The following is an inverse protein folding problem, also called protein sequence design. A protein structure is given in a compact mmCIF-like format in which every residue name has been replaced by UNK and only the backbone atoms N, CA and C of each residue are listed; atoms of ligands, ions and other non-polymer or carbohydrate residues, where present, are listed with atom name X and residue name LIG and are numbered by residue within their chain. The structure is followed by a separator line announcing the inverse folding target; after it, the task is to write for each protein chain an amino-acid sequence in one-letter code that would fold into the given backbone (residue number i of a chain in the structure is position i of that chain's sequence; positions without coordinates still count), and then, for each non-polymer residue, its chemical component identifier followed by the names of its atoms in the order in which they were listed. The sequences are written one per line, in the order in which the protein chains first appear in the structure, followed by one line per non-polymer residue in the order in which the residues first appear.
data_IF_445778093201
#
_entry.id   IF_445778093201
#
_cell.length_a   1.000
_cell.length_b   1.000
_cell.length_c   1.000
_cell.angle_alpha   90.00
_cell.angle_beta   90.00
_cell.angle_gamma   90.00
#
_symmetry.space_group_name_H-M   'P 1'
#
loop_
_entity.id
_entity.type
_entity.pdbx_description
1 polymer ?
#
# COMPACT_ATOMS: atom_id res chain seq x y z
N UNK A 1 67.92 49.78 -4.74
CA UNK A 1 67.33 50.09 -6.19
C UNK A 1 67.22 48.40 -6.60
N UNK A 2 65.99 47.95 -6.64
CA UNK A 2 65.12 48.52 -7.85
C UNK A 2 63.92 47.86 -7.36
N UNK A 3 62.22 48.59 -7.25
CA UNK A 3 61.10 47.47 -7.26
C UNK A 3 60.73 47.35 -8.77
N UNK A 4 60.06 45.98 -8.74
CA UNK A 4 59.23 45.73 -9.55
C UNK A 4 58.20 44.71 -8.84
N UNK A 5 56.58 44.70 -8.07
CA UNK A 5 55.46 44.66 -8.91
C UNK A 5 55.26 43.17 -9.95
N UNK A 6 53.67 42.92 -9.49
CA UNK A 6 53.56 42.42 -10.26
C UNK A 6 53.21 40.69 -10.17
N UNK A 7 51.98 39.85 -9.94
CA UNK A 7 50.79 40.02 -10.23
C UNK A 7 49.89 38.87 -9.09
N UNK A 8 48.52 39.69 -9.26
CA UNK A 8 47.69 38.31 -8.63
C UNK A 8 47.33 37.53 -9.44
N UNK A 9 47.23 36.18 -8.90
CA UNK A 9 46.39 35.24 -9.87
C UNK A 9 45.79 34.52 -8.77
N UNK A 10 44.72 34.96 -7.94
CA UNK A 10 43.27 34.21 -7.27
C UNK A 10 42.96 33.66 -7.99
N UNK A 11 43.05 32.09 -7.96
CA UNK A 11 42.60 30.84 -9.18
C UNK A 11 41.31 30.90 -7.82
N UNK A 12 40.44 31.47 -8.05
CA UNK A 12 38.86 30.77 -7.84
C UNK A 12 38.29 29.64 -8.32
N UNK A 13 39.00 28.55 -7.82
CA UNK A 13 38.34 27.59 -8.24
C UNK A 13 36.94 27.80 -7.82
N UNK A 14 35.59 28.03 -8.56
CA UNK A 14 34.67 27.67 -9.13
C UNK A 14 34.23 26.50 -8.87
N UNK A 15 34.19 25.95 -7.44
CA UNK A 15 33.75 24.55 -7.20
C UNK A 15 31.98 24.71 -7.87
N UNK A 16 32.20 24.25 -8.62
CA UNK A 16 30.53 24.07 -9.05
C UNK A 16 29.81 22.74 -8.23
N UNK A 17 29.70 23.75 -7.03
CA UNK A 17 28.93 22.91 -5.74
C UNK A 17 27.72 21.86 -7.17
N UNK A 18 27.94 20.47 -7.16
CA UNK A 18 26.99 19.48 -7.92
C UNK A 18 25.75 19.81 -7.97
N UNK A 19 25.07 20.12 -8.68
CA UNK A 19 23.42 20.67 -8.48
C UNK A 19 22.84 19.85 -7.55
N UNK A 20 23.00 19.72 -6.22
CA UNK A 20 21.98 18.65 -5.59
C UNK A 20 20.71 18.82 -5.99
N UNK A 21 20.37 17.79 -6.70
CA UNK A 21 18.89 17.61 -7.70
C UNK A 21 18.59 17.15 -5.97
N UNK A 22 17.63 17.35 -5.07
CA UNK A 22 17.24 17.53 -4.02
C UNK A 22 16.01 16.32 -4.69
N UNK A 23 16.87 15.06 -4.37
CA UNK A 23 16.33 13.56 -4.30
C UNK A 23 15.56 13.52 -2.59
N UNK A 24 14.43 13.80 -2.87
CA UNK A 24 13.09 13.23 -2.46
C UNK A 24 13.44 11.67 -1.70
N UNK A 25 13.83 11.37 -0.82
CA UNK A 25 14.65 9.64 -0.33
C UNK A 25 13.54 9.67 0.34
N UNK A 26 12.49 8.37 -0.09
CA UNK A 26 11.83 7.97 0.89
C UNK A 26 12.22 6.46 1.92
N UNK A 27 11.84 7.33 2.88
CA UNK A 27 11.98 5.58 4.13
C UNK A 27 11.12 4.26 3.87
N UNK A 28 11.07 3.76 3.70
CA UNK A 28 10.33 2.66 3.83
C UNK A 28 11.13 1.42 5.22
N UNK A 29 9.90 1.29 6.04
CA UNK A 29 10.44 0.99 7.28
C UNK A 29 9.07 -0.55 7.53
N UNK A 30 9.28 -1.56 7.29
CA UNK A 30 8.37 -2.44 6.65
C UNK A 30 9.24 -4.36 7.33
N UNK A 31 9.90 -3.83 8.37
CA UNK A 31 10.07 -5.56 8.98
C UNK A 31 11.31 -5.62 8.14
N UNK A 32 13.02 -5.10 8.53
CA UNK A 32 13.77 -5.33 8.06
C UNK A 32 14.37 -3.73 8.22
N UNK A 33 16.25 -4.12 7.81
CA UNK A 33 16.73 -2.29 7.82
C UNK A 33 15.97 -1.70 7.09
N UNK A 34 15.51 -0.59 7.20
CA UNK A 34 15.06 0.66 6.46
C UNK A 34 15.66 0.92 4.53
N UNK A 35 14.47 0.82 4.16
CA UNK A 35 15.56 1.16 2.58
C UNK A 35 14.90 2.10 2.19
N UNK A 36 15.68 3.21 1.55
CA UNK A 36 15.35 4.12 0.96
C UNK A 36 15.19 4.28 -1.01
N UNK A 37 13.75 4.91 -1.18
CA UNK A 37 13.96 5.14 -2.35
C UNK A 37 14.10 6.24 -2.74
N UNK A 38 14.92 6.40 -3.53
CA UNK A 38 15.90 8.05 -4.53
C UNK A 38 14.64 8.24 -5.35
N UNK A 39 14.03 7.36 -5.89
CA UNK A 39 13.88 7.40 -7.48
C UNK A 39 12.17 6.88 -7.65
N UNK A 40 11.43 7.72 -8.02
CA UNK A 40 9.69 6.99 -8.58
C UNK A 40 9.99 5.40 -9.28
N UNK A 41 9.77 4.49 -8.71
CA UNK A 41 9.36 3.36 -9.16
C UNK A 41 9.33 3.20 -10.55
N UNK A 42 9.54 2.13 -11.64
CA UNK A 42 9.45 1.98 -12.72
C UNK A 42 8.10 1.13 -13.05
N UNK A 43 7.12 0.82 -13.41
CA UNK A 43 5.72 -0.13 -13.41
C UNK A 43 5.65 -0.81 -14.64
N UNK A 44 6.07 -2.13 -15.40
CA UNK A 44 5.73 -3.13 -15.89
C UNK A 44 4.45 -3.36 -15.89
N UNK A 45 3.30 -3.47 -16.76
CA UNK A 45 2.40 -4.50 -16.88
C UNK A 45 2.17 -6.28 -17.66
N UNK A 46 3.09 -6.59 -17.07
CA UNK A 46 3.04 -8.33 -17.98
C UNK A 46 1.15 -8.53 -17.93
N UNK A 47 0.89 -8.83 -19.45
CA UNK A 47 -0.45 -9.04 -19.48
C UNK A 47 -1.27 -10.14 -18.68
N UNK A 48 -0.32 -11.20 -18.55
CA UNK A 48 -1.06 -12.26 -17.71
C UNK A 48 -0.93 -11.91 -16.18
N UNK A 49 -0.64 -10.99 -15.82
CA UNK A 49 -0.64 -10.33 -14.13
C UNK A 49 -1.78 -9.40 -13.92
N UNK A 50 -2.17 -8.91 -14.83
CA UNK A 50 -3.23 -7.47 -14.87
C UNK A 50 -2.86 -6.28 -13.82
N UNK A 51 -1.44 -6.90 -13.42
CA UNK A 51 -0.96 -5.62 -12.25
C UNK A 51 0.25 -5.30 -12.42
N UNK A 52 0.65 -4.03 -12.28
CA UNK A 52 1.73 -3.23 -12.19
C UNK A 52 3.31 -3.62 -11.43
N UNK A 53 4.24 -4.65 -12.05
CA UNK A 53 5.43 -4.82 -11.29
C UNK A 53 6.06 -4.02 -11.32
N UNK A 54 7.06 -3.32 -10.37
CA UNK A 54 8.25 -2.74 -10.59
C UNK A 54 9.33 -3.48 -10.62
N UNK A 55 10.07 -2.29 -11.74
CA UNK A 55 11.71 -2.51 -12.11
C UNK A 55 11.99 -1.72 -11.46
N UNK A 56 13.94 -1.72 -11.13
CA UNK A 56 14.83 -0.73 -11.26
C UNK A 56 14.98 -0.31 -9.50
N UNK A 57 14.25 -1.11 -8.73
CA UNK A 57 13.84 -1.37 -7.36
C UNK A 57 14.22 -2.61 -6.43
N UNK A 58 15.30 -2.37 -5.78
CA UNK A 58 15.30 -3.64 -4.84
C UNK A 58 14.48 -4.70 -4.24
N UNK A 59 13.14 -4.32 -4.58
CA UNK A 59 12.50 -5.07 -3.20
C UNK A 59 10.96 -5.17 -4.72
N UNK A 60 10.01 -6.46 -4.04
CA UNK A 60 8.84 -6.46 -4.50
C UNK A 60 7.93 -5.60 -4.90
N UNK A 61 7.45 -4.92 -5.39
CA UNK A 61 6.61 -3.57 -5.37
C UNK A 61 5.42 -3.98 -6.61
N UNK A 62 4.07 -3.33 -6.36
CA UNK A 62 3.30 -3.84 -7.18
C UNK A 62 2.30 -2.23 -6.88
N UNK A 63 1.50 -2.37 -8.18
CA UNK A 63 0.89 -1.00 -8.17
C UNK A 63 -0.45 -2.07 -9.29
N UNK A 64 -1.78 -1.38 -8.13
CA UNK A 64 -2.67 -2.00 -8.54
C UNK A 64 -4.05 -1.55 -8.01
N UNK A 65 -5.00 -0.56 -9.34
CA UNK A 65 -6.04 -0.24 -8.71
C UNK A 65 -5.59 1.05 -8.26
N UNK A 66 -4.71 1.96 -8.29
CA UNK A 66 -4.05 3.42 -7.31
C UNK A 66 -3.54 2.56 -5.85
N UNK A 67 -3.07 1.97 -5.95
CA UNK A 67 -2.65 0.97 -4.25
C UNK A 67 -1.17 0.46 -4.25
N UNK A 68 -0.85 1.02 -3.77
CA UNK A 68 1.00 0.25 -3.98
C UNK A 68 1.06 -0.64 -2.55
N UNK A 69 1.63 -2.20 -3.52
CA UNK A 69 2.05 -3.08 -2.37
C UNK A 69 3.70 -3.30 -2.18
N UNK A 70 3.86 -3.83 -1.40
CA UNK A 70 5.25 -4.77 -1.16
C UNK A 70 5.31 -5.72 -0.16
N UNK A 71 5.63 -6.76 -0.96
CA UNK A 71 6.22 -8.01 -0.44
C UNK A 71 7.29 -8.17 0.59
N UNK A 72 7.53 -8.18 1.67
CA UNK A 72 8.84 -8.00 2.35
C UNK A 72 8.23 -9.04 3.71
N UNK A 73 9.99 -9.75 3.64
CA UNK A 73 9.79 -10.87 4.95
C UNK A 73 8.82 -11.66 5.03
N UNK A 74 8.24 -12.13 3.98
CA UNK A 74 6.70 -13.05 3.87
C UNK A 74 5.59 -12.15 4.25
N UNK A 75 5.89 -10.83 4.92
CA UNK A 75 4.76 -9.78 5.25
C UNK A 75 4.14 -9.05 3.31
N UNK A 76 3.13 -8.73 4.10
CA UNK A 76 2.41 -7.84 3.04
C UNK A 76 1.91 -6.42 3.69
N UNK A 77 2.57 -5.00 2.53
CA UNK A 77 2.03 -4.51 3.28
C UNK A 77 1.77 -3.16 1.64
N UNK A 78 0.68 -1.96 2.10
CA UNK A 78 -0.19 -1.58 1.28
C UNK A 78 0.48 0.18 1.62
N UNK A 79 -0.05 0.86 0.50
CA UNK A 79 0.29 2.36 0.81
C UNK A 79 -0.99 2.61 -0.66
N UNK A 80 -1.30 3.72 0.18
CA UNK A 80 -1.68 4.84 -1.48
C UNK A 80 -0.85 5.46 -2.11
N UNK A 81 0.21 5.95 -1.61
CA UNK A 81 1.41 6.51 -2.59
C UNK A 81 3.12 5.82 -2.13
N UNK A 82 3.80 5.86 -3.00
CA UNK A 82 5.12 4.84 -2.74
C UNK A 82 5.98 4.80 -1.74
N UNK A 83 5.90 6.36 -1.43
CA UNK A 83 6.97 7.08 -0.60
C UNK A 83 5.91 7.27 1.04
N UNK A 84 4.42 6.65 1.09
CA UNK A 84 4.15 6.93 1.95
C UNK A 84 4.09 5.67 3.22
N UNK A 85 2.82 6.11 4.38
CA UNK A 85 3.54 5.03 5.17
C UNK A 85 2.58 3.73 5.05
N UNK A 86 3.61 2.70 5.23
CA UNK A 86 3.19 1.54 4.75
C UNK A 86 2.54 0.80 6.09
N UNK A 87 1.42 0.12 5.76
CA UNK A 87 0.05 -0.62 5.97
C UNK A 87 -0.06 -1.98 6.35
N UNK A 88 0.72 -3.17 7.20
CA UNK A 88 0.57 -4.42 7.03
C UNK A 88 -1.07 -4.63 6.22
N UNK A 89 -0.87 -5.57 5.72
CA UNK A 89 -2.45 -6.09 4.97
C UNK A 89 -2.13 -7.64 5.31
N UNK A 90 -3.03 -8.70 5.15
CA UNK A 90 -3.19 -9.70 5.81
C UNK A 90 -3.46 -10.33 4.41
N UNK A 91 -2.89 -11.43 4.46
CA UNK A 91 -2.92 -12.25 2.82
C UNK A 91 -4.44 -12.45 2.44
N UNK A 92 -5.21 -13.06 3.06
CA UNK A 92 -6.33 -12.71 2.82
C UNK A 92 -7.26 -11.48 2.32
N UNK A 93 -7.13 -10.28 2.58
CA UNK A 93 -7.35 -9.33 2.46
C UNK A 93 -6.62 -8.45 0.56
N UNK A 94 -5.41 -9.43 0.81
CA UNK A 94 -4.66 -9.12 -0.79
C UNK A 94 -5.56 -9.04 -1.92
N UNK A 95 -5.85 -8.08 -2.97
CA UNK A 95 -6.82 -8.20 -4.37
C UNK A 95 -6.46 -9.76 -4.80
N UNK A 96 -7.57 -10.61 -5.62
CA UNK A 96 -7.38 -11.90 -5.97
C UNK A 96 -5.98 -12.02 -7.28
N UNK A 97 -6.00 -10.79 -7.30
CA UNK A 97 -4.35 -10.67 -8.89
C UNK A 97 -3.56 -11.43 -8.03
N UNK A 98 -3.47 -10.22 -7.17
CA UNK A 98 -1.88 -10.71 -6.52
C UNK A 98 -1.78 -11.82 -5.53
N UNK A 99 -3.26 -12.67 -5.22
CA UNK A 99 -3.05 -14.00 -4.49
C UNK A 99 -2.78 -14.99 -5.34
N UNK A 100 -3.41 -14.95 -6.61
CA UNK A 100 -3.36 -15.78 -8.02
C UNK A 100 -2.44 -16.39 -8.25
N UNK A 101 -0.93 -15.98 -8.10
CA UNK A 101 0.67 -16.20 -8.67
C UNK A 101 1.32 -16.01 -7.72
N UNK A 102 2.27 -17.00 -7.48
CA UNK A 102 3.54 -17.25 -6.69
C UNK A 102 4.32 -16.33 -6.65
N UNK A 103 5.12 -15.95 -6.04
CA UNK A 103 6.46 -14.78 -6.37
C UNK A 103 7.13 -14.56 -7.54
N UNK A 104 8.10 -16.06 -7.62
CA UNK A 104 9.00 -16.51 -8.51
C UNK A 104 8.08 -16.89 -10.34
N UNK A 105 6.30 -17.04 -10.04
CA UNK A 105 6.04 -16.72 -10.82
C UNK A 105 5.63 -15.37 -11.64
N UNK A 106 5.33 -14.61 -10.33
CA UNK A 106 5.54 -12.91 -11.04
C UNK A 106 7.08 -12.16 -11.37
N UNK A 107 7.60 -12.56 -10.61
CA UNK A 107 9.42 -12.64 -11.60
C UNK A 107 9.42 -13.10 -12.24
N UNK A 108 8.89 -13.81 -13.08
CA UNK A 108 8.78 -14.54 -14.43
C UNK A 108 8.56 -13.94 -15.87
N UNK A 109 7.16 -13.31 -14.94
CA UNK A 109 6.52 -12.58 -16.21
C UNK A 109 7.37 -10.83 -16.05
N UNK A 110 7.82 -10.46 -15.36
CA UNK A 110 8.33 -9.38 -15.00
C UNK A 110 9.47 -9.25 -15.74
N UNK A 111 10.35 -10.16 -15.48
CA UNK A 111 11.77 -10.25 -16.29
C UNK A 111 11.50 -10.77 -17.64
N UNK A 112 10.51 -11.29 -18.48
CA UNK A 112 10.22 -11.74 -19.59
C UNK A 112 9.50 -9.96 -20.10
N UNK A 113 8.56 -9.24 -19.31
CA UNK A 113 8.58 -8.39 -20.27
C UNK A 113 9.52 -7.08 -19.79
N UNK A 114 10.51 -7.34 -19.00
CA UNK A 114 11.88 -6.19 -18.74
C UNK A 114 12.39 -6.45 -19.91
N UNK A 115 12.75 -7.68 -20.07
CA UNK A 115 14.16 -8.00 -21.03
C UNK A 115 13.37 -6.77 -22.96
N UNK A 116 12.37 -6.82 -22.74
CA UNK A 116 11.52 -6.01 -24.15
C UNK A 116 11.57 -4.68 -23.43
N UNK A 117 11.20 -4.38 -22.57
CA UNK A 117 11.54 -2.74 -21.98
C UNK A 117 12.85 -2.23 -22.06
N UNK A 118 13.49 -3.63 -21.70
CA UNK A 118 15.19 -2.72 -21.23
C UNK A 118 16.31 -3.00 -23.19
N UNK A 119 15.57 -3.43 -23.95
CA UNK A 119 16.25 -3.27 -25.13
C UNK A 119 15.67 -2.24 -26.19
N UNK A 120 14.33 -1.67 -25.85
CA UNK A 120 14.19 -0.74 -26.95
C UNK A 120 12.84 0.16 -25.75
N UNK A 121 13.77 0.96 -24.66
CA UNK A 121 13.19 1.93 -23.85
C UNK A 121 12.03 2.93 -24.99
N UNK A 122 12.67 3.08 -25.83
CA UNK A 122 11.96 4.38 -25.98
C UNK A 122 11.06 4.41 -26.98
N UNK A 123 10.60 3.09 -27.58
CA UNK A 123 9.67 2.82 -28.63
C UNK A 123 9.08 1.33 -28.12
N UNK A 124 9.44 1.21 -26.49
CA UNK A 124 8.55 0.15 -25.83
C UNK A 124 6.59 0.68 -26.22
N UNK A 125 6.52 -0.25 -26.45
CA UNK A 125 4.64 -0.64 -26.68
C UNK A 125 3.90 -1.21 -25.98
N UNK A 126 4.82 -1.73 -24.88
CA UNK A 126 3.83 -2.38 -24.01
C UNK A 126 3.07 -1.33 -22.94
N UNK A 127 2.58 -1.86 -21.91
CA UNK A 127 2.12 -0.94 -20.77
C UNK A 127 3.08 -0.55 -19.84
N UNK A 128 3.06 0.60 -19.32
CA UNK A 128 4.27 1.10 -18.45
C UNK A 128 3.68 2.09 -17.87
N UNK A 129 3.67 1.81 -16.24
CA UNK A 129 3.48 3.57 -15.07
C UNK A 129 4.91 4.03 -14.44
N UNK A 130 4.63 5.68 -14.81
CA UNK A 130 5.76 6.23 -13.40
C UNK A 130 5.29 6.78 -12.76
N UNK A 131 5.30 7.12 -11.21
CA UNK A 131 4.31 7.59 -10.62
C UNK A 131 5.49 9.23 -10.64
N UNK A 132 4.35 10.11 -10.29
CA UNK A 132 5.12 11.64 -10.48
C UNK A 132 6.06 11.80 -9.18
N UNK A 133 7.40 12.03 -9.17
CA UNK A 133 8.12 12.37 -8.02
C UNK A 133 7.38 13.39 -6.75
N UNK A 134 6.36 14.22 -7.01
CA UNK A 134 5.63 14.61 -6.16
C UNK A 134 4.57 14.17 -5.54
N UNK A 135 3.99 12.72 -5.77
CA UNK A 135 3.15 11.77 -5.29
C UNK A 135 1.95 12.53 -5.50
N UNK A 136 1.86 13.38 -6.08
CA UNK A 136 0.23 14.33 -6.86
C UNK A 136 -0.43 13.23 -8.14
N UNK A 137 -0.03 12.07 -8.14
CA UNK A 137 -0.23 11.16 -9.00
C UNK A 137 -1.73 11.02 -9.12
N UNK A 138 -2.18 11.63 -10.18
CA UNK A 138 -3.53 10.81 -10.73
C UNK A 138 -4.77 10.36 -10.23
N UNK A 139 -5.18 11.44 -9.36
CA UNK A 139 -6.92 11.51 -9.55
C UNK A 139 -7.47 11.95 -10.90
N UNK A 140 -6.39 12.39 -11.86
CA UNK A 140 -7.03 12.86 -13.23
C UNK A 140 -6.18 12.41 -13.99
N UNK A 141 -6.06 11.44 -14.26
CA UNK A 141 -5.40 10.54 -15.60
C UNK A 141 -6.03 8.93 -15.38
N UNK A 142 -6.82 8.78 -14.36
CA UNK A 142 -7.94 7.34 -14.37
C UNK A 142 -8.46 7.02 -15.59
N UNK A 143 -9.05 7.06 -16.77
CA UNK A 143 -10.29 7.14 -16.91
C UNK A 143 -11.49 6.27 -15.89
N UNK A 144 -12.16 7.14 -15.91
CA UNK A 144 -13.27 6.24 -15.46
C UNK A 144 -13.85 4.92 -15.50
N UNK A 145 -13.78 4.25 -14.30
CA UNK A 145 -13.72 2.65 -14.67
C UNK A 145 -15.31 3.31 -15.25
N UNK A 146 -15.23 2.22 -16.20
CA UNK A 146 -16.60 2.03 -17.10
C UNK A 146 -18.06 1.60 -16.53
N UNK A 147 -18.92 2.30 -17.03
CA UNK A 147 -20.18 2.16 -15.91
C UNK A 147 -20.42 0.34 -15.67
N UNK A 148 -20.23 -0.19 -15.79
CA UNK A 148 -20.06 -1.98 -15.33
C UNK A 148 -18.76 -1.78 -14.15
N UNK A 149 -17.67 -1.45 -14.27
CA UNK A 149 -16.72 -1.49 -13.03
C UNK A 149 -17.40 -0.89 -11.84
N UNK A 150 -18.08 -0.03 -12.52
CA UNK A 150 -18.46 1.15 -10.97
C UNK A 150 -19.60 0.82 -10.86
N UNK A 151 -20.74 -0.01 -11.32
CA UNK A 151 -21.65 -0.80 -10.48
C UNK A 151 -21.64 -2.44 -9.85
N UNK A 152 -20.33 -2.66 -10.27
CA UNK A 152 -19.39 -3.96 -9.69
C UNK A 152 -18.90 -3.20 -8.22
N UNK A 153 -18.12 -2.21 -8.13
CA UNK A 153 -17.92 -1.93 -7.28
C UNK A 153 -18.49 -1.32 -6.13
N UNK A 154 -19.77 -0.61 -6.85
CA UNK A 154 -21.21 -0.48 -5.51
C UNK A 154 -21.60 -1.05 -5.69
N UNK A 155 -21.43 -2.51 -5.88
CA UNK A 155 -22.25 -3.52 -5.32
C UNK A 155 -21.69 -4.36 -4.15
N UNK A 156 -20.47 -4.51 -4.65
CA UNK A 156 -19.47 -4.62 -3.37
C UNK A 156 -19.43 -4.00 -2.62
N UNK A 157 -19.18 -2.92 -2.62
CA UNK A 157 -19.65 -2.04 -1.00
C UNK A 157 -21.27 -1.73 -0.68
N UNK A 158 -22.09 -2.18 -1.30
CA UNK A 158 -23.38 -2.09 -0.48
C UNK A 158 -23.30 -3.71 -0.24
N UNK A 159 -22.77 -4.71 -0.68
CA UNK A 159 -22.74 -6.12 0.09
C UNK A 159 -21.81 -5.88 1.30
N UNK A 160 -20.39 -5.41 1.60
CA UNK A 160 -19.72 -5.04 2.75
C UNK A 160 -20.67 -4.35 3.71
N UNK A 161 -21.26 -3.17 2.87
CA UNK A 161 -22.53 -2.64 3.79
C UNK A 161 -23.15 -3.38 4.65
N UNK A 162 -23.92 -4.64 4.22
CA UNK A 162 -25.05 -5.47 3.93
C UNK A 162 -24.45 -6.38 5.50
N UNK A 163 -23.13 -7.31 4.99
CA UNK A 163 -22.70 -7.83 6.40
C UNK A 163 -22.08 -7.54 7.63
N UNK A 164 -21.50 -6.19 7.23
CA UNK A 164 -21.23 -5.27 8.45
C UNK A 164 -22.63 -5.22 9.47
N UNK A 165 -23.66 -4.17 8.86
CA UNK A 165 -25.02 -4.56 9.19
C UNK A 165 -25.43 -5.39 10.13
N UNK A 166 -25.50 -6.88 9.07
CA UNK A 166 -26.14 -8.08 10.26
C UNK A 166 -24.99 -8.50 11.34
N UNK A 167 -23.51 -8.15 10.88
CA UNK A 167 -22.75 -8.72 12.20
C UNK A 167 -23.22 -7.80 13.50
N UNK A 168 -23.42 -6.55 13.05
CA UNK A 168 -23.78 -5.67 14.34
C UNK A 168 -25.33 -6.08 14.73
N UNK A 169 -25.97 -6.57 14.12
CA UNK A 169 -27.36 -6.89 14.36
C UNK A 169 -27.45 -8.07 15.30
N UNK A 170 -26.08 -9.21 15.13
CA UNK A 170 -26.34 -10.50 15.74
C UNK A 170 -25.56 -9.98 17.22
N UNK A 171 -24.52 -9.11 17.15
CA UNK A 171 -23.57 -8.70 18.14
C UNK A 171 -24.87 -7.74 19.42
N UNK A 172 -25.82 -6.91 18.73
CA UNK A 172 -26.85 -6.48 19.44
C UNK A 172 -28.08 -7.68 20.16
N UNK A 173 -28.13 -8.32 19.60
CA UNK A 173 -28.91 -9.72 19.92
C UNK A 173 -28.76 -10.34 20.92
N UNK A 174 -27.52 -10.93 20.73
CA UNK A 174 -26.86 -11.74 21.87
C UNK A 174 -26.64 -10.85 22.89
N UNK A 175 -26.11 -9.98 23.06
CA UNK A 175 -25.66 -8.40 24.42
C UNK A 175 -26.93 -8.72 24.85
N UNK A 176 -28.49 -8.71 24.05
CA UNK A 176 -29.44 -8.45 24.87
C UNK A 176 -30.16 -9.77 25.57
N UNK A 177 -29.95 -10.52 25.19
CA UNK A 177 -29.74 -12.22 25.26
C UNK A 177 -29.22 -12.19 26.78
N UNK A 178 -28.06 -11.75 26.68
CA UNK A 178 -26.83 -12.22 27.82
C UNK A 178 -27.29 -11.00 28.95
N UNK A 179 -28.12 -9.88 28.64
CA UNK A 179 -28.57 -8.96 29.73
C UNK A 179 -29.98 -9.87 30.34
N UNK A 180 -30.69 -10.29 29.44
CA UNK A 180 -31.91 -10.98 30.40
C UNK A 180 -31.53 -12.17 30.74
N UNK A 181 -30.13 -12.95 30.49
CA UNK A 181 -30.14 -13.82 30.78
C UNK A 181 -29.57 -13.87 32.33
N UNK A 182 -28.49 -12.54 33.03
CA UNK A 182 -28.08 -11.80 34.01
C UNK A 182 -28.93 -11.22 34.88
N UNK A 183 -30.42 -10.63 34.39
CA UNK A 183 -31.29 -10.01 34.96
C UNK A 183 -32.42 -11.52 35.65
N UNK A 184 -32.37 -12.73 35.02
CA UNK A 184 -33.20 -13.30 35.02
C UNK A 184 -32.37 -14.38 36.64
N UNK A 185 -31.07 -14.64 36.23
CA UNK A 185 -30.42 -14.72 37.45
C UNK A 185 -30.69 -13.95 38.61
N UNK A 186 -30.30 -12.49 38.78
CA UNK A 186 -30.12 -11.76 39.74
C UNK A 186 -31.65 -11.71 40.42
N UNK A 187 -32.98 -12.19 39.42
CA UNK A 187 -34.13 -12.43 40.40
C UNK A 187 -33.92 -13.40 41.02
N UNK A 188 -33.55 -14.53 40.60
CA UNK A 188 -33.43 -15.63 41.57
C UNK A 188 -32.84 -16.31 42.21
N UNK A 189 -31.36 -15.59 42.47
CA UNK A 189 -30.85 -15.32 43.49
C UNK A 189 -31.09 -14.01 44.69
N UNK A 190 -32.43 -13.00 44.18
CA UNK A 190 -33.05 -12.17 45.31
C UNK A 190 -34.19 -12.64 45.72
N UNK A 191 -34.34 -13.94 45.04
CA UNK A 191 -36.02 -14.62 45.64
C UNK A 191 -35.31 -15.85 46.65
N UNK A 192 -34.57 -16.51 46.30
CA UNK A 192 -33.85 -17.64 47.27
C UNK A 192 -33.18 -16.50 48.95
N UNK A 193 -32.59 -15.69 48.34
CA UNK A 193 -31.86 -14.81 49.78
C UNK A 193 -33.14 -14.54 50.28
N UNK A 194 -34.78 -14.22 49.60
CA UNK A 194 -35.83 -13.82 50.64
C UNK A 194 -36.42 -14.68 51.29
N UNK A 195 -36.41 -15.91 50.56
CA UNK A 195 -36.58 -17.38 51.25
C UNK A 195 -35.93 -18.04 52.35
N UNK A 196 -34.24 -17.82 51.99
CA UNK A 196 -33.77 -17.90 53.10
C UNK A 196 -33.79 -17.03 54.73
N UNK A 197 -34.32 -15.88 54.26
CA UNK A 197 -34.48 -14.63 55.37
C UNK A 197 -35.62 -14.80 56.20
N UNK A 198 -36.60 -15.73 55.65
CA UNK A 198 -38.09 -15.62 55.94
C UNK A 198 -38.49 -16.57 56.96
N UNK A 199 -37.57 -17.56 56.34
CA UNK A 199 -37.49 -18.68 57.41
C UNK A 199 -37.19 -19.25 58.74
N UNK A 200 -37.56 -18.14 59.75
CA UNK A 200 -36.91 -18.18 61.07
C UNK A 200 -37.81 -17.85 61.87
#
# INVERSE_FOLDING_TARGET
MRKLLAAAAAVALLQAAPAAWAGISFNINVGGPPVVIAQPPDFLYPAELGFGVAVGVPYDMFYLSGVYFINRGGGWYRTSYYGGDWVRVRYRELPPELRRYKMGRIHEYRDREYRVYSRDRDHYRGRYYRPDRDGRDGRRDMGQPGREQRREMKEERRDQRRDVKEERREQRRDAKEERRDQKEERRDQKDERRDERGGR
#
